data_IF_159249788720
#
_entry.id   IF_159249788720
#
_cell.length_a   1.000
_cell.length_b   1.000
_cell.length_c   1.000
_cell.angle_alpha   90.00
_cell.angle_beta   90.00
_cell.angle_gamma   90.00
#
_symmetry.space_group_name_H-M   'P 1'
#
loop_
_entity.id
_entity.type
_entity.pdbx_description
1 polymer ?
#
# COMPACT_ATOMS: atom_id res chain seq x y z
N UNK A 1 13.31 -32.63 12.90
CA UNK A 1 12.12 -33.03 12.41
C UNK A 1 10.99 -32.10 12.39
N UNK A 2 10.13 -31.64 11.63
CA UNK A 2 8.92 -31.11 11.79
C UNK A 2 7.68 -31.97 11.83
N UNK A 3 7.46 -32.55 12.78
CA UNK A 3 6.73 -33.75 13.23
C UNK A 3 5.29 -33.77 12.49
N UNK A 4 4.59 -32.15 12.60
CA UNK A 4 3.28 -32.01 12.28
C UNK A 4 3.07 -32.08 10.24
N UNK A 5 3.96 -30.96 9.93
CA UNK A 5 4.19 -30.90 8.48
C UNK A 5 2.90 -29.85 8.07
N UNK A 6 2.88 -28.77 8.77
CA UNK A 6 1.11 -28.02 8.41
C UNK A 6 1.69 -27.42 7.28
N UNK A 7 2.40 -27.59 6.34
CA UNK A 7 2.79 -26.72 4.51
C UNK A 7 1.12 -25.83 4.21
N UNK A 8 0.31 -26.47 4.19
CA UNK A 8 -1.38 -26.05 3.75
C UNK A 8 -1.40 -25.23 4.79
N UNK A 9 -2.10 -25.51 5.82
CA UNK A 9 -2.51 -23.99 6.31
C UNK A 9 -1.73 -23.08 6.59
N UNK A 10 -0.25 -23.27 6.25
CA UNK A 10 0.58 -21.56 6.27
C UNK A 10 0.29 -21.23 4.43
N UNK A 11 0.30 -21.82 3.83
CA UNK A 11 0.35 -21.85 2.44
C UNK A 11 -1.08 -21.21 1.74
N UNK A 12 -2.19 -21.47 2.55
CA UNK A 12 -3.51 -21.17 2.37
C UNK A 12 -3.55 -19.23 2.66
N UNK A 13 -2.76 -18.59 3.46
CA UNK A 13 -3.03 -17.39 3.32
C UNK A 13 -2.01 -16.55 2.69
N UNK A 14 -1.45 -17.30 1.28
CA UNK A 14 -1.64 -17.17 0.01
C UNK A 14 -0.06 -15.72 -0.25
N UNK A 15 -0.28 -14.20 -0.30
CA UNK A 15 0.31 -13.53 -0.90
C UNK A 15 0.77 -13.01 0.36
N UNK A 16 0.27 -12.99 0.88
CA UNK A 16 0.34 -12.35 2.71
C UNK A 16 1.39 -12.82 3.58
N UNK A 17 1.72 -14.49 3.49
CA UNK A 17 2.61 -14.55 4.54
C UNK A 17 3.84 -14.60 4.06
N UNK A 18 4.19 -14.24 2.67
CA UNK A 18 5.13 -14.49 2.13
C UNK A 18 6.72 -13.27 2.26
N UNK A 19 6.42 -12.42 2.30
CA UNK A 19 6.97 -11.61 3.19
C UNK A 19 7.81 -11.54 4.63
N UNK A 20 6.90 -12.39 5.34
CA UNK A 20 7.75 -12.94 6.46
C UNK A 20 8.29 -14.13 6.31
N UNK A 21 7.78 -15.08 5.66
CA UNK A 21 8.36 -16.27 5.10
C UNK A 21 9.81 -15.90 4.91
N UNK A 22 10.17 -14.80 3.64
CA UNK A 22 11.29 -14.35 3.38
C UNK A 22 12.02 -13.74 4.20
N UNK A 23 11.51 -13.11 5.59
CA UNK A 23 12.37 -12.68 6.42
C UNK A 23 12.55 -14.14 7.46
N UNK A 24 12.09 -14.73 7.57
CA UNK A 24 12.13 -16.06 8.15
C UNK A 24 13.40 -16.70 7.85
N UNK A 25 13.57 -17.01 6.63
CA UNK A 25 14.19 -17.79 5.45
C UNK A 25 15.24 -17.02 5.50
N UNK A 26 15.92 -15.30 5.67
CA UNK A 26 17.06 -14.85 5.60
C UNK A 26 17.78 -15.47 6.89
N UNK A 27 16.46 -15.49 8.42
CA UNK A 27 16.95 -15.22 9.78
C UNK A 27 17.48 -16.92 10.06
N UNK A 28 17.19 -18.20 9.54
CA UNK A 28 17.35 -19.10 9.38
C UNK A 28 18.58 -19.62 8.58
N UNK A 29 18.94 -19.08 7.82
CA UNK A 29 20.51 -19.55 6.66
C UNK A 29 21.14 -18.79 7.31
N UNK A 30 21.18 -18.07 8.46
CA UNK A 30 21.89 -17.54 8.91
C UNK A 30 23.19 -18.23 10.16
N UNK A 31 24.28 -18.03 10.19
CA UNK A 31 24.80 -19.25 10.72
C UNK A 31 24.78 -19.53 11.97
N UNK A 32 24.38 -18.34 13.06
CA UNK A 32 23.95 -18.37 14.44
C UNK A 32 22.31 -19.13 14.54
N UNK A 33 21.53 -20.01 13.49
CA UNK A 33 20.12 -20.29 13.48
C UNK A 33 20.48 -21.42 14.49
N UNK A 34 20.11 -21.98 15.84
CA UNK A 34 20.04 -22.98 16.18
C UNK A 34 18.52 -23.66 17.21
N UNK A 35 17.97 -23.04 16.02
CA UNK A 35 16.61 -23.38 16.03
C UNK A 35 16.06 -24.64 15.58
N UNK A 36 14.86 -25.70 15.60
CA UNK A 36 14.68 -26.75 15.39
C UNK A 36 13.72 -26.60 14.09
N UNK A 37 13.70 -25.18 13.19
CA UNK A 37 13.03 -25.29 12.15
C UNK A 37 13.96 -26.01 10.32
N UNK A 38 13.50 -26.84 9.99
CA UNK A 38 14.55 -26.83 9.19
C UNK A 38 14.27 -26.36 7.75
N UNK A 39 15.54 -26.17 6.98
CA UNK A 39 15.65 -25.35 6.27
C UNK A 39 14.67 -26.26 4.58
N UNK A 40 14.54 -26.76 4.73
CA UNK A 40 13.84 -27.89 3.76
C UNK A 40 12.25 -27.50 3.70
N UNK A 41 11.79 -27.60 5.19
CA UNK A 41 10.57 -27.21 5.27
C UNK A 41 10.10 -26.03 5.05
N UNK A 42 11.08 -25.07 5.35
CA UNK A 42 11.07 -23.38 4.69
C UNK A 42 10.52 -23.21 3.47
N UNK A 43 11.43 -24.25 2.50
CA UNK A 43 11.77 -24.12 0.96
C UNK A 43 9.97 -24.89 0.95
N UNK A 44 9.58 -25.70 1.31
CA UNK A 44 8.29 -26.54 0.89
C UNK A 44 7.28 -25.58 1.24
N UNK A 45 7.29 -24.92 2.08
CA UNK A 45 6.07 -24.00 2.42
C UNK A 45 6.13 -22.25 2.00
N UNK A 46 7.13 -21.53 1.80
CA UNK A 46 7.75 -20.87 0.37
C UNK A 46 7.09 -20.84 -1.03
N UNK A 47 7.16 -22.70 -1.26
CA UNK A 47 7.20 -22.91 -2.89
C UNK A 47 5.49 -22.97 -2.88
N UNK A 48 4.90 -23.86 -1.73
CA UNK A 48 3.25 -23.57 -1.55
C UNK A 48 2.86 -22.75 -1.55
N UNK A 49 2.96 -21.70 -0.76
CA UNK A 49 2.57 -20.07 -0.46
C UNK A 49 2.76 -19.35 -1.63
N UNK A 50 3.53 -19.32 -2.63
CA UNK A 50 3.75 -19.24 -3.92
C UNK A 50 2.91 -19.77 -4.75
N UNK A 51 2.50 -20.80 -4.62
CA UNK A 51 1.47 -21.30 -5.62
C UNK A 51 0.31 -21.06 -5.37
N UNK A 52 -0.28 -20.99 -3.92
CA UNK A 52 -1.66 -19.98 -3.60
C UNK A 52 -1.85 -18.64 -3.39
N UNK A 53 -0.56 -18.22 -3.40
CA UNK A 53 -0.45 -16.72 -4.05
C UNK A 53 -1.02 -15.87 -5.43
N UNK A 54 -1.12 -16.62 -6.18
CA UNK A 54 -1.75 -16.92 -7.46
C UNK A 54 -2.95 -16.68 -7.52
N UNK A 55 -3.85 -17.67 -6.76
CA UNK A 55 -5.07 -17.66 -6.51
C UNK A 55 -5.68 -16.85 -5.29
N UNK A 56 -4.87 -17.04 -4.26
CA UNK A 56 -5.29 -15.78 -3.02
C UNK A 56 -4.68 -15.01 -2.37
N UNK A 57 -4.93 -13.75 -2.49
CA UNK A 57 -4.01 -12.71 -1.97
C UNK A 57 -3.56 -13.20 -0.72
N UNK A 58 -4.73 -13.20 0.44
CA UNK A 58 -4.49 -14.19 2.00
C UNK A 58 -5.50 -12.98 2.77
N UNK A 59 -5.98 -13.33 3.42
CA UNK A 59 -7.10 -12.49 4.38
C UNK A 59 -6.48 -11.21 5.11
N UNK A 60 -5.24 -11.08 5.17
CA UNK A 60 -4.48 -10.47 5.64
C UNK A 60 -3.77 -9.52 4.65
N UNK A 61 -3.76 -9.86 3.42
CA UNK A 61 -2.94 -8.86 2.61
C UNK A 61 -3.77 -7.48 2.31
N UNK A 62 -4.60 -7.39 2.60
CA UNK A 62 -5.54 -5.73 2.84
C UNK A 62 -5.33 -4.99 4.10
N UNK A 63 -4.53 -5.87 5.00
CA UNK A 63 -3.70 -5.20 6.13
C UNK A 63 -2.27 -4.99 5.49
N UNK A 64 -1.57 -5.50 4.47
CA UNK A 64 -0.88 -4.44 4.14
C UNK A 64 -0.99 -3.40 3.42
N UNK A 65 -0.67 -2.11 4.43
CA UNK A 65 -1.25 -0.68 3.87
C UNK A 65 -0.45 -0.45 2.67
N UNK A 66 -1.09 -0.73 1.64
CA UNK A 66 -0.90 -0.05 0.42
C UNK A 66 0.13 1.36 0.29
N UNK A 67 1.89 1.32 0.94
CA UNK A 67 2.74 2.29 1.18
C UNK A 67 3.51 2.34 0.19
N UNK A 68 2.41 2.06 -1.47
CA UNK A 68 2.81 3.16 -2.32
C UNK A 68 2.69 4.69 -1.94
N UNK A 69 4.01 5.64 -2.16
CA UNK A 69 3.54 6.66 -1.54
C UNK A 69 2.67 7.09 -2.54
N UNK A 70 1.26 7.71 -1.86
CA UNK A 70 0.59 8.51 -2.91
C UNK A 70 0.81 9.65 -3.80
N UNK A 71 1.13 8.85 -4.85
CA UNK A 71 2.11 10.38 -5.99
C UNK A 71 0.94 10.78 -6.79
N UNK A 72 0.71 12.27 -6.04
CA UNK A 72 0.07 13.12 -6.91
C UNK A 72 1.14 14.08 -7.75
N UNK A 73 0.48 14.36 -9.10
CA UNK A 73 1.08 15.16 -10.21
C UNK A 73 1.00 16.59 -9.44
N UNK A 74 2.56 17.26 -9.46
CA UNK A 74 2.63 18.94 -9.31
C UNK A 74 1.63 19.62 -9.21
N UNK A 75 0.46 19.54 -10.31
CA UNK A 75 -0.39 20.27 -10.77
C UNK A 75 -1.85 19.69 -9.80
N UNK A 76 -1.84 18.31 -9.30
CA UNK A 76 -2.75 18.24 -8.63
C UNK A 76 -2.43 18.23 -6.99
N UNK A 77 -0.84 18.74 -6.79
CA UNK A 77 -0.55 18.60 -5.35
C UNK A 77 -1.22 20.56 -5.07
N UNK A 78 -0.33 21.03 -6.25
CA UNK A 78 -0.69 22.80 -6.06
C UNK A 78 -2.69 23.10 -6.25
N UNK A 79 -3.18 22.01 -6.94
CA UNK A 79 -5.09 22.15 -6.38
C UNK A 79 -5.47 21.74 -5.03
N UNK A 80 -4.62 20.64 -4.42
CA UNK A 80 -5.03 20.14 -2.85
C UNK A 80 -4.63 21.46 -2.06
N UNK A 81 -3.54 21.76 -2.48
CA UNK A 81 -2.88 22.94 -1.23
C UNK A 81 -3.93 24.55 -1.71
N UNK A 82 -3.85 24.62 -2.19
CA UNK A 82 -5.23 25.90 -2.13
C UNK A 82 -6.45 25.37 -1.86
N UNK A 83 -7.13 24.47 -1.84
CA UNK A 83 -7.80 23.54 -1.00
C UNK A 83 -7.83 23.74 0.18
N UNK A 84 -6.26 23.52 0.99
CA UNK A 84 -6.08 23.41 1.81
C UNK A 84 -5.86 25.23 2.47
N UNK A 85 -5.61 26.05 2.23
CA UNK A 85 -5.48 27.48 2.02
C UNK A 85 -7.12 28.00 2.27
N UNK A 86 -8.48 27.32 1.70
CA UNK A 86 -9.78 27.21 1.34
C UNK A 86 -10.22 28.45 0.53
N UNK A 87 -9.44 28.00 -0.58
CA UNK A 87 -10.01 28.75 -2.06
C UNK A 87 -10.91 27.76 -2.22
N UNK A 88 -11.97 28.59 -3.15
CA UNK A 88 -12.85 28.06 -3.91
C UNK A 88 -12.23 27.56 -5.44
N UNK A 89 -12.91 26.31 -6.30
CA UNK A 89 -12.43 26.45 -7.29
C UNK A 89 -12.19 27.81 -8.44
N UNK A 90 -13.36 28.23 -8.13
CA UNK A 90 -13.71 29.75 -9.26
C UNK A 90 -12.51 30.61 -8.85
N UNK A 91 -11.94 30.79 -7.39
CA UNK A 91 -10.55 31.22 -7.18
C UNK A 91 -9.40 30.92 -7.44
N UNK A 92 -9.40 29.67 -7.38
CA UNK A 92 -8.20 28.76 -7.83
C UNK A 92 -7.93 29.07 -9.41
N UNK A 93 -9.11 29.06 -10.26
CA UNK A 93 -9.13 29.51 -11.62
C UNK A 93 -8.80 30.80 -11.76
N UNK A 94 -8.81 32.01 -11.06
CA UNK A 94 -7.96 33.21 -10.80
C UNK A 94 -6.65 33.13 -11.10
N UNK A 95 -6.42 32.22 -9.78
CA UNK A 95 -4.67 32.29 -9.01
C UNK A 95 -4.36 31.44 -10.52
N UNK A 96 -4.58 30.45 -10.56
CA UNK A 96 -3.80 29.29 -11.88
C UNK A 96 -4.02 29.44 -12.90
N UNK A 97 -4.70 30.69 -13.71
CA UNK A 97 -5.41 30.91 -14.49
C UNK A 97 -5.73 29.81 -15.40
N UNK A 98 -6.20 28.66 -14.68
CA UNK A 98 -6.99 27.09 -15.66
C UNK A 98 -8.31 27.31 -15.81
N UNK A 99 -8.72 27.30 -16.55
CA UNK A 99 -10.20 26.48 -16.96
C UNK A 99 -10.95 25.75 -15.69
N UNK A 100 -12.12 26.40 -14.91
CA UNK A 100 -12.50 25.62 -13.94
C UNK A 100 -12.70 23.97 -14.31
N UNK A 101 -12.91 23.79 -15.64
CA UNK A 101 -13.19 22.05 -16.13
C UNK A 101 -11.88 21.47 -15.52
N UNK A 102 -10.92 21.87 -15.77
CA UNK A 102 -9.29 21.53 -15.83
C UNK A 102 -9.07 21.45 -14.68
N UNK A 103 -9.32 21.73 -13.56
CA UNK A 103 -9.41 22.22 -11.86
C UNK A 103 -10.31 20.80 -11.40
N UNK A 104 -11.38 20.89 -11.68
CA UNK A 104 -12.35 19.61 -11.50
C UNK A 104 -11.88 18.12 -12.05
N UNK A 105 -11.20 18.09 -12.62
CA UNK A 105 -10.36 17.37 -13.61
C UNK A 105 -8.97 16.79 -12.72
N UNK A 106 -8.48 18.16 -12.33
CA UNK A 106 -7.07 17.87 -11.08
C UNK A 106 -7.47 17.10 -9.68
N UNK A 107 -8.72 17.47 -9.45
CA UNK A 107 -8.93 17.55 -8.24
C UNK A 107 -9.54 16.44 -7.94
N UNK A 108 -10.25 15.73 -8.86
CA UNK A 108 -11.07 14.39 -9.21
C UNK A 108 -10.24 13.33 -9.18
N UNK A 109 -9.49 13.61 -9.83
CA UNK A 109 -7.99 12.38 -10.12
C UNK A 109 -7.00 12.49 -9.01
N UNK A 110 -6.78 13.54 -8.25
CA UNK A 110 -6.35 13.79 -6.62
C UNK A 110 -7.20 12.82 -5.45
N UNK A 111 -8.46 12.93 -5.53
CA UNK A 111 -9.34 12.63 -4.92
C UNK A 111 -9.08 11.01 -4.96
N UNK A 112 -9.39 10.55 -5.90
CA UNK A 112 -9.40 8.86 -6.40
C UNK A 112 -7.89 8.61 -5.86
N UNK A 113 -6.87 9.35 -6.70
CA UNK A 113 -5.68 8.48 -5.64
C UNK A 113 -5.43 9.06 -4.09
N UNK A 114 -5.94 9.52 -3.85
CA UNK A 114 -5.99 9.69 -2.09
C UNK A 114 -7.19 8.72 -1.53
N UNK A 115 -7.96 8.37 -2.06
CA UNK A 115 -9.76 7.32 -1.81
C UNK A 115 -10.55 7.74 -0.97
N UNK A 116 -10.49 9.23 -1.30
CA UNK A 116 -11.44 10.18 -0.96
C UNK A 116 -12.48 10.37 -1.89
N UNK A 117 -13.59 10.98 -1.03
CA UNK A 117 -14.93 11.66 -2.27
C UNK A 117 -15.00 13.00 -1.77
N UNK A 118 -14.62 14.00 -1.03
CA UNK A 118 -14.31 15.30 -0.35
C UNK A 118 -13.74 16.00 -0.34
N UNK A 119 -13.21 17.51 -0.92
CA UNK A 119 -12.21 18.22 -0.40
C UNK A 119 -11.92 18.19 0.93
N UNK A 120 -12.72 18.59 1.47
CA UNK A 120 -11.91 18.16 3.26
C UNK A 120 -11.08 16.73 3.48
N UNK A 121 -11.66 16.17 3.11
CA UNK A 121 -11.26 14.46 3.43
C UNK A 121 -9.70 15.09 2.80
N UNK A 122 -9.40 14.92 1.44
CA UNK A 122 -8.54 15.07 0.24
C UNK A 122 -7.36 15.67 1.12
N UNK A 123 -7.88 16.73 1.97
CA UNK A 123 -6.75 17.40 2.42
C UNK A 123 -6.16 17.13 3.73
N UNK A 124 -7.09 16.66 4.51
CA UNK A 124 -6.53 15.61 5.88
C UNK A 124 -5.83 14.99 5.08
N UNK A 125 -6.41 13.78 4.43
CA UNK A 125 -4.92 13.21 3.88
C UNK A 125 -3.92 13.30 3.16
N UNK A 126 -4.08 14.32 2.12
CA UNK A 126 -3.24 14.48 2.27
C UNK A 126 -1.61 15.41 3.12
N UNK A 127 -2.61 15.74 4.20
CA UNK A 127 -1.85 16.46 5.46
C UNK A 127 -1.15 15.50 6.02
N UNK A 128 -1.71 14.26 6.45
CA UNK A 128 -1.24 13.00 7.28
C UNK A 128 -0.39 12.20 6.33
N UNK A 129 -0.32 12.03 5.26
CA UNK A 129 0.37 11.60 4.38
C UNK A 129 2.12 12.70 3.82
N UNK A 130 1.73 13.47 4.22
CA UNK A 130 2.98 14.88 4.68
C UNK A 130 3.13 15.26 2.81
N UNK A 131 2.47 15.05 2.19
CA UNK A 131 2.06 15.82 0.91
C UNK A 131 1.88 17.32 0.42
N UNK A 132 0.66 17.78 1.41
CA UNK A 132 1.06 19.52 2.09
C UNK A 132 1.10 19.64 3.69
N UNK A 133 1.53 21.05 3.84
CA UNK A 133 1.69 21.60 5.21
C UNK A 133 -0.10 21.66 6.05
#
# INVERSE_FOLDING_TARGET
MQPYGFVRVIADEGASILPVLKRVASYVSSADYKGALSQKYLNDILLAAHAAAKQYKGVTANFTCTDKPVKLSKQQVRMVELLSQGYRNAQIAEITGLAIPTIKTHTSLAYQKLGVNNALDAVLRAKELGIIQ
#
